data_IF_660572243259
#
_entry.id   IF_660572243259
#
_cell.length_a   1.000
_cell.length_b   1.000
_cell.length_c   1.000
_cell.angle_alpha   90.00
_cell.angle_beta   90.00
_cell.angle_gamma   90.00
#
_symmetry.space_group_name_H-M   'P 1'
#
loop_
_entity.id
_entity.type
_entity.pdbx_description
1 polymer ?
#
# COMPACT_ATOMS: atom_id res chain seq x y z
N UNK A 1 -6.72 -14.60 -5.14
CA UNK A 1 -7.44 -14.35 -6.20
C UNK A 1 -7.88 -16.18 -6.47
N UNK A 2 -9.37 -15.92 -6.61
CA UNK A 2 -9.87 -17.25 -6.92
C UNK A 2 -11.46 -16.94 -7.64
N UNK A 3 -11.32 -17.79 -8.92
CA UNK A 3 -12.54 -18.02 -9.76
C UNK A 3 -12.76 -19.42 -9.94
N UNK A 4 -14.45 -19.26 -9.65
CA UNK A 4 -15.13 -20.95 -9.84
C UNK A 4 -16.47 -20.47 -10.23
N UNK A 5 -16.77 -21.53 -11.02
CA UNK A 5 -17.97 -21.32 -11.65
C UNK A 5 -17.85 -19.93 -12.41
N UNK A 6 -18.94 -19.00 -11.99
CA UNK A 6 -19.23 -17.91 -12.59
C UNK A 6 -18.49 -16.65 -11.87
N UNK A 7 -18.15 -16.98 -10.35
CA UNK A 7 -17.83 -16.04 -9.18
C UNK A 7 -16.39 -15.89 -9.38
N UNK A 8 -15.50 -14.54 -9.09
CA UNK A 8 -14.69 -14.30 -8.69
C UNK A 8 -14.43 -13.68 -6.93
N UNK A 9 -13.69 -14.43 -6.55
CA UNK A 9 -13.48 -13.71 -5.03
C UNK A 9 -11.86 -13.06 -5.08
N UNK A 10 -11.74 -11.87 -4.67
CA UNK A 10 -10.58 -11.50 -4.22
C UNK A 10 -10.23 -11.28 -2.53
N UNK A 11 -9.12 -11.43 -2.27
CA UNK A 11 -8.93 -11.20 -1.03
C UNK A 11 -7.39 -10.05 -0.84
N UNK A 12 -8.10 -8.91 -0.39
CA UNK A 12 -6.90 -8.35 0.06
C UNK A 12 -6.66 -8.08 1.44
N UNK A 13 -4.70 -8.66 1.49
CA UNK A 13 -4.83 -8.47 3.27
C UNK A 13 -4.05 -7.43 3.72
N UNK A 14 -3.91 -6.33 2.86
CA UNK A 14 -3.41 -4.93 3.34
C UNK A 14 -4.21 -4.08 3.04
N UNK A 15 -6.00 -3.80 2.95
CA UNK A 15 -7.32 -3.53 2.46
C UNK A 15 -7.29 -1.95 2.96
N UNK A 16 -6.09 -1.69 3.64
CA UNK A 16 -6.35 -0.22 4.08
C UNK A 16 -5.82 0.69 3.21
N UNK A 17 -5.03 0.03 2.25
CA UNK A 17 -4.00 1.07 1.16
C UNK A 17 -4.74 1.06 -0.03
N UNK A 18 -4.49 2.17 -0.82
CA UNK A 18 -5.07 2.08 -2.08
C UNK A 18 -4.25 1.29 -2.91
N UNK A 19 -4.90 0.84 -4.35
CA UNK A 19 -4.71 0.25 -5.46
C UNK A 19 -3.45 1.77 -6.11
N UNK A 20 -3.61 2.72 -6.40
CA UNK A 20 -3.35 3.47 -7.48
C UNK A 20 -2.41 4.49 -6.68
N UNK A 21 -1.18 4.01 -6.31
CA UNK A 21 -0.23 4.75 -5.81
C UNK A 21 0.39 5.04 -6.57
N UNK A 22 1.06 6.23 -6.92
CA UNK A 22 1.62 7.44 -8.37
C UNK A 22 2.95 6.32 -8.15
N UNK A 23 3.26 6.09 -9.68
CA UNK A 23 4.25 5.56 -10.07
C UNK A 23 5.20 5.67 -11.56
N UNK A 24 6.09 6.31 -12.03
CA UNK A 24 6.29 6.84 -13.11
C UNK A 24 6.48 6.50 -14.15
N UNK A 25 5.53 5.51 -14.85
CA UNK A 25 5.42 4.79 -15.94
C UNK A 25 4.03 5.17 -16.22
N UNK A 26 2.97 4.97 -15.07
CA UNK A 26 1.62 5.08 -15.43
C UNK A 26 1.10 6.45 -15.53
N UNK A 27 1.57 7.49 -14.18
CA UNK A 27 1.64 8.33 -14.33
C UNK A 27 2.28 9.69 -15.40
N UNK A 28 2.96 9.07 -15.99
CA UNK A 28 3.63 9.61 -17.58
C UNK A 28 2.51 9.72 -18.27
N UNK A 29 1.75 8.44 -18.47
CA UNK A 29 0.23 8.95 -19.40
C UNK A 29 -0.60 10.11 -19.10
N UNK A 30 -0.44 10.78 -19.70
CA UNK A 30 -1.49 12.24 -19.93
C UNK A 30 -3.32 11.68 -19.15
N UNK A 31 -3.24 10.54 -19.96
CA UNK A 31 -4.94 9.82 -19.72
C UNK A 31 -4.88 9.84 -18.08
N UNK A 32 -3.91 9.12 -17.21
CA UNK A 32 -4.08 9.15 -15.47
C UNK A 32 -4.15 10.50 -15.06
N UNK A 33 -2.97 11.25 -15.72
CA UNK A 33 -3.06 12.62 -14.96
C UNK A 33 -3.92 13.03 -14.94
N UNK A 34 -5.12 13.36 -16.30
CA UNK A 34 -6.67 13.75 -16.21
C UNK A 34 -7.41 13.01 -15.56
N UNK A 35 -7.13 12.05 -15.37
CA UNK A 35 -8.02 11.13 -14.48
C UNK A 35 -7.95 11.36 -12.93
N UNK A 36 -6.73 11.46 -12.44
CA UNK A 36 -6.25 11.54 -11.20
C UNK A 36 -6.73 13.17 -10.59
N UNK A 37 -6.17 14.04 -11.87
CA UNK A 37 -7.08 15.29 -11.37
C UNK A 37 -8.77 15.23 -11.37
N UNK A 38 -9.38 14.93 -12.15
CA UNK A 38 -10.62 14.90 -11.72
C UNK A 38 -11.52 14.16 -10.67
N UNK A 39 -10.60 12.71 -10.07
CA UNK A 39 -10.69 12.73 -8.87
C UNK A 39 -10.46 13.45 -7.83
N UNK A 40 -9.56 14.18 -7.99
CA UNK A 40 -8.68 14.98 -6.81
C UNK A 40 -9.63 16.34 -6.25
N UNK A 41 -9.95 16.75 -7.88
CA UNK A 41 -10.98 18.29 -7.54
C UNK A 41 -12.76 17.63 -7.56
N UNK A 42 -13.08 16.61 -7.22
CA UNK A 42 -14.34 16.25 -6.91
C UNK A 42 -15.00 16.24 -7.74
N UNK A 43 -14.88 16.47 -9.90
CA UNK A 43 -15.08 16.59 -11.19
C UNK A 43 -15.66 15.33 -11.60
N UNK A 44 -15.65 13.83 -10.57
CA UNK A 44 -16.04 12.61 -11.45
C UNK A 44 -17.30 12.55 -10.57
N UNK A 45 -17.99 12.47 -12.07
CA UNK A 45 -19.67 11.90 -12.08
C UNK A 45 -20.09 10.77 -11.92
N UNK A 46 -18.66 9.67 -12.30
CA UNK A 46 -18.71 8.14 -12.31
C UNK A 46 -18.11 7.92 -10.75
N UNK A 47 -18.73 7.47 -9.93
CA UNK A 47 -18.65 6.73 -8.68
C UNK A 47 -17.56 6.00 -8.78
N UNK A 48 -17.10 5.19 -9.84
CA UNK A 48 -16.27 4.01 -9.73
C UNK A 48 -15.29 4.74 -10.40
N UNK A 49 -15.03 5.85 -10.65
CA UNK A 49 -13.57 6.53 -11.35
C UNK A 49 -12.49 6.75 -9.92
N UNK A 50 -13.51 6.49 -8.77
CA UNK A 50 -12.47 6.83 -7.50
C UNK A 50 -11.75 5.51 -6.78
N UNK A 51 -12.39 4.77 -7.15
CA UNK A 51 -12.67 3.20 -6.46
C UNK A 51 -10.72 3.03 -5.91
N UNK A 52 -9.93 3.13 -7.73
CA UNK A 52 -8.55 2.86 -7.65
C UNK A 52 -7.68 3.33 -6.54
N UNK A 53 -7.98 4.89 -5.91
CA UNK A 53 -7.71 6.04 -5.07
C UNK A 53 -8.26 5.51 -3.98
N UNK A 54 -9.62 4.81 -3.29
CA UNK A 54 -9.52 4.05 -1.94
C UNK A 54 -9.34 3.48 -1.44
N UNK A 55 -9.12 3.46 -0.31
CA UNK A 55 -9.15 1.75 0.46
C UNK A 55 -9.92 1.22 0.09
N UNK A 56 -9.98 0.16 -0.18
CA UNK A 56 -10.74 -1.28 -0.33
C UNK A 56 -11.24 -2.17 0.53
N UNK A 57 -11.90 -2.86 0.44
CA UNK A 57 -12.88 -4.10 1.41
C UNK A 57 -11.33 -5.23 1.19
N UNK A 58 -11.49 -5.91 2.71
CA UNK A 58 -10.56 -6.79 2.55
C UNK A 58 -11.24 -8.16 1.95
N UNK A 59 -12.49 -8.23 2.08
CA UNK A 59 -12.88 -9.32 0.56
C UNK A 59 -13.84 -8.62 -0.29
N UNK A 60 -13.81 -8.73 -1.47
CA UNK A 60 -14.87 -8.51 -2.58
C UNK A 60 -15.39 -10.14 -3.41
N UNK A 61 -16.36 -10.22 -3.86
CA UNK A 61 -16.49 -10.97 -4.55
C UNK A 61 -17.68 -10.55 -5.75
N UNK A 62 -17.44 -11.28 -6.79
CA UNK A 62 -18.34 -10.58 -8.64
C UNK A 62 -18.98 -11.62 -8.89
N UNK A 63 -20.12 -11.26 -9.98
CA UNK A 63 -20.73 -12.61 -10.54
C UNK A 63 -20.38 -12.14 -12.05
N UNK A 64 -19.47 -12.63 -12.22
CA UNK A 64 -18.74 -12.17 -13.90
C UNK A 64 -19.81 -12.41 -14.98
N UNK A 65 -20.77 -13.62 -14.70
CA UNK A 65 -21.72 -13.36 -15.89
C UNK A 65 -22.90 -12.30 -15.63
N UNK A 66 -22.72 -11.66 -14.40
CA UNK A 66 -24.35 -10.76 -14.18
C UNK A 66 -23.18 -9.01 -14.34
N UNK A 67 -22.08 -9.42 -13.98
CA UNK A 67 -21.10 -8.07 -13.54
C UNK A 67 -19.72 -8.62 -14.56
N UNK A 68 -19.39 -8.34 -15.44
CA UNK A 68 -18.09 -8.56 -16.07
C UNK A 68 -17.18 -7.76 -15.90
N UNK A 69 -17.51 -6.24 -15.76
CA UNK A 69 -16.80 -5.34 -15.24
C UNK A 69 -16.43 -5.33 -13.72
N UNK A 70 -17.01 -6.13 -12.63
CA UNK A 70 -16.80 -6.21 -11.58
C UNK A 70 -17.03 -4.52 -11.09
N UNK A 71 -18.10 -4.17 -11.19
CA UNK A 71 -18.55 -3.14 -10.14
C UNK A 71 -19.30 -2.83 -8.81
N UNK A 72 -19.96 -4.53 -9.41
CA UNK A 72 -20.99 -4.31 -7.86
C UNK A 72 -20.33 -5.79 -6.61
N UNK A 73 -19.47 -5.53 -5.56
CA UNK A 73 -19.34 -6.14 -5.16
C UNK A 73 -20.28 -6.58 -4.11
N UNK A 74 -20.88 -8.42 -4.03
CA UNK A 74 -21.46 -9.17 -3.40
C UNK A 74 -20.50 -9.59 -2.24
N UNK A 75 -19.79 -9.37 -1.80
CA UNK A 75 -19.58 -9.86 -0.29
C UNK A 75 -19.82 -9.21 0.80
N UNK A 76 -21.06 -8.43 0.74
CA UNK A 76 -21.76 -8.33 2.08
C UNK A 76 -23.06 -8.25 1.73
N UNK A 77 -23.31 -8.93 0.86
CA UNK A 77 -24.61 -9.49 0.78
C UNK A 77 -25.13 -11.07 0.79
N UNK A 78 -26.15 -10.66 1.97
CA UNK A 78 -26.35 -12.21 2.94
C UNK A 78 -26.70 -13.86 1.80
N UNK A 79 -27.37 -13.21 0.27
CA UNK A 79 -27.84 -14.41 -0.61
C UNK A 79 -26.40 -14.98 -0.67
N UNK A 80 -25.30 -14.14 -0.45
CA UNK A 80 -23.51 -14.95 -1.41
C UNK A 80 -22.85 -15.47 -0.04
N UNK A 81 -23.49 -15.08 1.31
CA UNK A 81 -22.41 -15.70 2.38
C UNK A 81 -22.29 -17.09 1.92
N UNK A 82 -22.79 -17.99 1.66
CA UNK A 82 -22.52 -19.43 1.36
C UNK A 82 -21.00 -19.02 0.14
N UNK A 83 -21.29 -19.00 -0.93
CA UNK A 83 -20.72 -18.93 -2.06
C UNK A 83 -18.59 -17.97 -1.36
N UNK A 84 -19.34 -16.97 -0.80
CA UNK A 84 -18.27 -16.09 -0.13
C UNK A 84 -16.96 -17.27 0.81
N UNK A 85 -17.53 -17.92 1.78
CA UNK A 85 -17.49 -18.52 2.84
C UNK A 85 -16.58 -20.02 1.76
N UNK A 86 -17.18 -20.39 1.19
CA UNK A 86 -16.44 -21.40 0.18
C UNK A 86 -15.30 -20.71 -0.30
N UNK A 87 -15.27 -20.00 -1.18
CA UNK A 87 -14.21 -19.58 -2.15
C UNK A 87 -13.29 -18.91 -0.61
N UNK A 88 -13.44 -17.91 0.28
CA UNK A 88 -12.42 -17.66 1.44
C UNK A 88 -11.59 -19.33 1.83
N UNK A 89 -12.22 -20.73 1.86
CA UNK A 89 -11.72 -21.53 2.31
C UNK A 89 -10.42 -22.07 1.23
N UNK A 90 -11.46 -22.07 -0.18
CA UNK A 90 -10.77 -22.56 -0.95
C UNK A 90 -8.87 -21.66 -1.62
N UNK A 91 -9.44 -20.47 -1.73
CA UNK A 91 -7.80 -20.14 -1.47
C UNK A 91 -7.03 -19.93 -0.13
N UNK A 92 -7.64 -20.01 1.16
CA UNK A 92 -6.74 -20.61 2.11
C UNK A 92 -6.30 -21.50 2.07
N UNK A 93 -6.95 -22.91 1.92
CA UNK A 93 -6.59 -24.01 1.66
C UNK A 93 -5.28 -24.47 0.37
N UNK A 94 -5.50 -23.82 -0.50
CA UNK A 94 -4.65 -23.14 -1.83
C UNK A 94 -3.41 -22.85 -1.23
N UNK A 95 -3.41 -21.41 -0.14
CA UNK A 95 -1.84 -20.94 0.32
C UNK A 95 -1.21 -22.14 0.83
N UNK A 96 -2.22 -23.29 1.53
CA UNK A 96 -1.43 -23.83 2.64
C UNK A 96 -0.90 -24.40 2.02
N UNK A 97 -1.82 -25.50 1.40
CA UNK A 97 -0.75 -26.60 0.14
C UNK A 97 0.08 -26.37 -0.35
N UNK A 98 0.14 -24.83 -0.96
CA UNK A 98 1.14 -24.69 -1.76
C UNK A 98 2.33 -24.27 -1.48
N UNK A 99 2.31 -24.01 0.45
CA UNK A 99 3.43 -23.06 1.02
C UNK A 99 3.60 -21.92 0.11
N UNK A 100 2.53 -20.82 -0.22
CA UNK A 100 3.01 -19.82 -0.63
C UNK A 100 3.77 -18.48 0.33
N UNK A 101 4.89 -18.01 -0.50
CA UNK A 101 5.83 -17.47 -0.01
C UNK A 101 5.36 -15.96 -0.45
N UNK A 102 4.53 -15.45 -0.61
CA UNK A 102 3.93 -13.99 -1.05
C UNK A 102 4.07 -13.23 0.03
N UNK A 103 3.68 -13.84 1.01
CA UNK A 103 3.83 -12.80 2.60
C UNK A 103 4.90 -12.59 3.51
N UNK A 104 6.06 -13.05 2.36
CA UNK A 104 7.60 -12.73 3.05
C UNK A 104 7.78 -11.48 2.51
N UNK A 105 8.56 -10.27 3.25
CA UNK A 105 8.85 -9.16 3.02
C UNK A 105 10.15 -8.98 1.63
N UNK A 106 10.06 -8.25 0.67
CA UNK A 106 11.04 -8.19 0.12
C UNK A 106 12.66 -8.26 0.53
N UNK A 107 12.81 -7.64 1.88
CA UNK A 107 14.31 -8.16 1.99
C UNK A 107 14.81 -9.37 2.41
N UNK A 108 13.50 -10.57 2.71
CA UNK A 108 13.68 -11.56 2.86
C UNK A 108 13.76 -12.41 1.39
N UNK A 109 12.97 -11.76 0.35
CA UNK A 109 13.05 -12.46 -0.99
C UNK A 109 14.19 -12.28 -1.90
N UNK A 110 15.74 -13.28 -1.27
CA UNK A 110 16.54 -12.74 -2.06
C UNK A 110 16.92 -14.32 -3.26
N UNK A 111 16.25 -14.56 -4.05
CA UNK A 111 16.03 -15.35 -5.19
C UNK A 111 15.74 -16.79 -4.97
N UNK A 112 16.49 -17.81 -5.09
CA UNK A 112 16.20 -19.19 -4.51
C UNK A 112 16.11 -19.48 -3.01
N UNK A 113 17.17 -18.71 -2.44
CA UNK A 113 17.64 -18.54 -0.87
C UNK A 113 15.94 -18.78 -0.37
N UNK A 114 15.08 -18.02 -0.56
CA UNK A 114 14.05 -18.45 0.32
C UNK A 114 13.49 -19.25 0.46
N UNK A 115 13.03 -20.26 -1.08
CA UNK A 115 12.35 -21.73 -0.60
C UNK A 115 13.31 -22.46 0.24
N UNK A 116 14.73 -22.46 -0.21
CA UNK A 116 15.44 -22.99 0.75
C UNK A 116 15.64 -22.78 2.36
N UNK A 117 15.34 -21.52 2.24
CA UNK A 117 15.87 -21.35 4.22
C UNK A 117 14.26 -21.64 4.72
N UNK A 118 13.35 -21.40 3.73
CA UNK A 118 11.94 -21.80 4.91
C UNK A 118 11.65 -22.90 5.06
N UNK A 119 12.22 -24.42 3.94
CA UNK A 119 12.15 -25.49 4.43
C UNK A 119 13.23 -25.94 5.19
N UNK A 120 14.36 -25.54 4.93
CA UNK A 120 15.57 -26.45 6.22
C UNK A 120 15.53 -25.45 7.29
N UNK A 121 14.44 -24.16 7.87
CA UNK A 121 14.78 -23.69 9.15
C UNK A 121 13.03 -23.94 9.91
N UNK A 122 12.48 -24.93 8.88
CA UNK A 122 11.23 -24.85 9.81
C UNK A 122 10.28 -23.86 9.70
N UNK A 123 10.34 -22.70 9.25
CA UNK A 123 9.73 -21.72 9.28
C UNK A 123 7.85 -21.70 8.94
N UNK A 124 7.69 -21.51 10.63
CA UNK A 124 6.20 -21.52 11.10
C UNK A 124 4.85 -20.77 10.18
N UNK A 125 5.05 -21.84 8.49
CA UNK A 125 4.20 -20.73 7.69
C UNK A 125 2.44 -20.72 8.06
N UNK A 126 2.24 -21.95 8.71
CA UNK A 126 1.02 -21.80 9.67
C UNK A 126 0.34 -20.90 10.31
N UNK A 127 1.11 -20.64 11.44
CA UNK A 127 1.67 -19.95 12.18
C UNK A 127 1.41 -18.00 11.35
N UNK A 128 2.37 -17.99 10.71
CA UNK A 128 2.28 -17.01 9.56
C UNK A 128 1.10 -16.58 8.31
N UNK A 129 0.78 -17.90 8.10
CA UNK A 129 -0.82 -17.66 7.10
C UNK A 129 -1.58 -17.31 8.31
N UNK A 130 -2.41 -17.65 9.72
CA UNK A 130 -3.38 -17.44 10.16
C UNK A 130 -3.35 -16.04 10.99
N UNK A 131 -1.54 -15.58 10.89
CA UNK A 131 -1.80 -14.47 11.31
C UNK A 131 -2.53 -13.03 9.75
N UNK A 132 -1.79 -13.39 9.24
CA UNK A 132 -1.86 -12.94 7.65
C UNK A 132 -3.35 -12.79 7.39
N UNK A 133 -4.23 -13.79 7.45
CA UNK A 133 -5.58 -13.77 7.69
C UNK A 133 -6.23 -13.02 8.75
N UNK A 134 -5.39 -12.83 10.02
CA UNK A 134 -6.29 -12.29 10.58
C UNK A 134 -5.96 -10.80 10.94
N UNK A 135 -5.10 -10.14 10.10
CA UNK A 135 -4.16 -8.85 10.37
C UNK A 135 -5.16 -8.26 9.31
N UNK A 136 -5.57 -8.98 8.01
CA UNK A 136 -6.37 -8.12 6.60
C UNK A 136 -7.82 -7.69 7.32
N UNK A 137 -8.61 -8.89 8.39
CA UNK A 137 -9.86 -8.34 8.88
C UNK A 137 -9.88 -8.39 10.43
N UNK A 138 -8.32 -7.56 10.80
CA UNK A 138 -8.30 -7.19 12.12
C UNK A 138 -9.54 -6.73 12.96
N UNK A 139 -10.01 -6.86 13.88
CA UNK A 139 -11.05 -6.44 14.73
C UNK A 139 -10.18 -6.41 16.07
N UNK A 140 -11.15 -5.57 17.32
CA UNK A 140 -9.94 -5.55 18.77
C UNK A 140 -10.02 -6.76 19.22
N UNK A 141 -11.06 -7.97 18.73
CA UNK A 141 -10.69 -9.62 19.73
C UNK A 141 -9.32 -10.29 18.79
N UNK A 142 -9.07 -9.24 17.99
CA UNK A 142 -7.27 -9.66 17.07
C UNK A 142 -6.35 -8.92 18.54
N UNK A 143 -6.02 -8.41 19.02
CA UNK A 143 -5.37 -7.17 19.68
C UNK A 143 -4.14 -8.27 19.87
N UNK A 144 -4.62 -9.46 20.99
CA UNK A 144 -3.91 -10.09 22.08
C UNK A 144 -2.66 -10.75 20.53
N UNK A 145 -3.34 -11.66 19.75
CA UNK A 145 -2.59 -11.93 18.83
C UNK A 145 -1.40 -11.32 17.90
N UNK A 146 -2.20 -9.96 17.95
CA UNK A 146 -1.24 -9.24 16.95
C UNK A 146 -0.32 -7.95 18.46
N UNK A 147 -0.32 -7.87 19.45
CA UNK A 147 0.40 -8.03 20.60
C UNK A 147 1.79 -8.85 20.81
N UNK A 148 1.47 -10.19 20.75
CA UNK A 148 2.15 -11.54 20.47
C UNK A 148 2.97 -11.29 19.31
N UNK A 149 2.31 -11.06 18.15
CA UNK A 149 3.14 -10.90 16.72
C UNK A 149 4.40 -9.61 16.90
N UNK A 150 3.85 -8.91 17.07
CA UNK A 150 5.06 -7.34 16.92
C UNK A 150 5.97 -7.53 18.11
N UNK A 151 6.20 -8.13 18.96
CA UNK A 151 7.30 -8.26 19.50
C UNK A 151 8.03 -9.78 19.49
N UNK A 152 7.51 -10.95 18.32
CA UNK A 152 8.51 -11.53 17.40
C UNK A 152 9.79 -11.57 17.00
N UNK A 153 10.31 -12.44 17.46
CA UNK A 153 11.72 -12.65 16.57
C UNK A 153 11.50 -12.38 15.05
N UNK A 154 10.67 -13.38 14.63
CA UNK A 154 10.45 -13.53 12.75
C UNK A 154 10.15 -12.11 12.29
N UNK A 155 11.06 -11.87 11.64
CA UNK A 155 10.33 -9.82 10.38
C UNK A 155 8.94 -10.08 10.16
N UNK A 156 8.50 -11.54 9.81
CA UNK A 156 7.16 -11.36 8.62
C UNK A 156 6.19 -11.56 9.98
N UNK A 157 6.29 -12.03 11.17
CA UNK A 157 5.41 -12.06 12.19
C UNK A 157 5.30 -10.41 12.75
N UNK A 158 6.23 -9.82 12.35
CA UNK A 158 6.36 -8.26 13.41
C UNK A 158 5.21 -7.45 12.59
N UNK A 159 6.11 -7.85 10.97
CA UNK A 159 5.22 -6.66 9.69
C UNK A 159 3.70 -7.32 9.88
N UNK A 160 3.25 -8.58 9.99
CA UNK A 160 1.71 -8.65 9.61
C UNK A 160 1.05 -8.20 11.28
N UNK A 161 1.67 -8.39 12.09
CA UNK A 161 1.53 -7.67 13.72
C UNK A 161 1.38 -6.40 13.17
N UNK A 162 1.88 -5.76 12.50
CA UNK A 162 1.79 -4.17 12.54
C UNK A 162 0.62 -3.67 11.57
N UNK A 163 0.84 -4.61 10.48
CA UNK A 163 -0.46 -4.37 9.38
C UNK A 163 -1.71 -4.53 9.92
N UNK A 164 -1.68 -5.27 11.18
CA UNK A 164 -3.08 -5.71 11.98
C UNK A 164 -3.33 -4.29 12.70
N UNK A 165 -2.64 -3.59 13.11
CA UNK A 165 -2.94 -2.30 14.59
C UNK A 165 -3.01 -1.36 13.26
N UNK A 166 -2.49 -1.30 11.93
CA UNK A 166 -2.62 -0.26 11.36
C UNK A 166 -4.23 -0.13 10.22
N UNK A 167 -4.23 -1.42 10.49
CA UNK A 167 -6.01 -1.54 10.36
C UNK A 167 -6.78 -0.47 11.11
N UNK A 168 -6.81 -1.36 12.37
CA UNK A 168 -7.40 -0.94 13.81
C UNK A 168 -7.30 0.86 13.80
N UNK A 169 -5.97 1.25 13.89
CA UNK A 169 -5.90 1.91 13.76
C UNK A 169 -6.24 3.19 12.49
N UNK A 170 -6.59 3.17 12.05
CA UNK A 170 -7.22 3.79 10.51
C UNK A 170 -8.83 3.86 10.58
N UNK A 171 -9.34 2.68 11.12
CA UNK A 171 -11.04 2.33 11.48
C UNK A 171 -11.11 2.94 12.40
N UNK A 172 -10.02 3.58 13.13
CA UNK A 172 -10.36 4.44 14.85
C UNK A 172 -11.27 3.11 15.61
N UNK A 173 -10.78 1.81 15.54
CA UNK A 173 -11.09 1.04 16.79
C UNK A 173 -10.53 0.77 17.79
N UNK A 174 -9.05 1.40 17.42
CA UNK A 174 -8.14 1.42 18.52
C UNK A 174 -7.56 3.08 18.83
N UNK A 175 -7.08 3.66 20.03
CA UNK A 175 -6.36 5.10 20.14
C UNK A 175 -5.69 4.86 20.44
N UNK A 176 -4.96 4.17 21.54
CA UNK A 176 -3.41 4.63 21.99
C UNK A 176 -2.70 3.26 21.07
N UNK A 177 -1.20 3.92 20.84
CA UNK A 177 -0.51 3.29 20.62
C UNK A 177 0.41 2.34 21.56
N UNK A 178 0.41 1.50 21.48
CA UNK A 178 1.33 0.72 22.65
C UNK A 178 3.32 0.74 22.97
N UNK A 179 3.69 0.98 23.32
CA UNK A 179 4.82 1.16 23.57
C UNK A 179 5.63 0.05 22.12
N UNK A 180 5.69 -0.99 22.40
CA UNK A 180 6.02 -1.96 21.96
C UNK A 180 5.63 -1.78 20.02
N UNK A 181 5.09 -1.22 19.67
CA UNK A 181 4.46 -0.67 17.98
C UNK A 181 5.04 0.79 18.41
N UNK A 182 5.09 1.45 18.84
CA UNK A 182 6.37 2.54 18.70
C UNK A 182 7.93 2.08 18.89
N UNK A 183 8.35 1.45 19.41
CA UNK A 183 9.68 0.76 19.39
C UNK A 183 9.39 0.51 18.38
N UNK A 184 8.96 -0.17 17.34
CA UNK A 184 9.06 -0.82 16.06
C UNK A 184 9.39 0.43 14.87
N UNK A 185 9.33 1.65 14.81
CA UNK A 185 9.91 2.74 14.35
C UNK A 185 11.43 2.48 13.72
N UNK A 186 11.66 2.10 14.78
CA UNK A 186 13.17 1.72 14.87
C UNK A 186 14.07 0.30 14.66
N UNK A 187 12.64 -0.46 14.27
CA UNK A 187 12.79 -1.91 13.86
C UNK A 187 13.96 -1.73 12.65
N UNK A 188 14.89 -2.53 12.52
CA UNK A 188 16.12 -2.51 11.73
C UNK A 188 15.66 -3.28 10.01
N UNK A 189 14.14 -3.70 9.80
CA UNK A 189 13.47 -3.91 8.56
C UNK A 189 12.90 -2.45 8.28
N UNK A 190 13.33 -1.95 7.16
CA UNK A 190 12.78 -0.90 6.91
C UNK A 190 11.19 -1.18 6.34
N UNK A 191 10.46 -1.64 5.81
CA UNK A 191 9.33 -2.29 6.08
C UNK A 191 8.40 -2.26 6.79
N UNK A 192 9.12 -3.05 8.08
CA UNK A 192 8.54 -3.13 9.43
C UNK A 192 8.47 -1.72 10.36
N UNK A 193 9.50 -0.87 10.37
CA UNK A 193 9.44 0.76 10.74
C UNK A 193 8.62 1.54 9.81
N UNK A 194 8.21 1.44 8.32
CA UNK A 194 7.71 2.12 7.89
C UNK A 194 6.11 1.96 7.76
N UNK A 195 5.82 0.53 8.23
CA UNK A 195 4.29 0.70 8.39
C UNK A 195 3.98 0.44 10.00
N UNK A 196 5.16 0.55 10.84
CA UNK A 196 4.75 0.77 12.27
C UNK A 196 4.49 2.22 12.48
N UNK A 197 4.99 3.48 11.85
CA UNK A 197 5.44 4.70 11.34
C UNK A 197 3.56 5.05 11.17
N UNK A 198 2.91 4.07 9.86
CA UNK A 198 2.03 4.69 9.67
C UNK A 198 0.91 4.24 10.48
N UNK A 199 1.00 3.27 11.28
CA UNK A 199 0.16 2.53 12.61
C UNK A 199 0.09 3.48 13.34
N UNK A 200 1.45 4.41 13.78
CA UNK A 200 1.41 5.23 14.63
C UNK A 200 0.99 6.58 14.41
N UNK A 201 1.01 6.84 13.52
CA UNK A 201 0.29 8.28 12.99
C UNK A 201 -0.98 8.25 13.37
N UNK A 202 -1.75 7.53 13.05
CA UNK A 202 -3.53 7.38 13.45
C UNK A 202 -3.46 6.97 14.73
N UNK A 203 -2.41 6.69 15.40
CA UNK A 203 -2.36 6.52 16.80
C UNK A 203 -2.08 7.34 17.58
N UNK A 204 -2.12 8.80 17.30
CA UNK A 204 -1.45 10.04 18.04
C UNK A 204 -0.14 10.49 17.66
N UNK A 205 0.81 9.47 17.43
CA UNK A 205 2.18 9.67 17.35
C UNK A 205 2.76 10.47 16.10
N UNK A 206 2.04 11.20 15.31
CA UNK A 206 1.87 11.62 13.90
C UNK A 206 3.35 12.08 13.56
N UNK A 207 3.52 13.25 14.85
CA UNK A 207 5.05 14.17 14.19
C UNK A 207 6.39 12.98 14.34
N UNK A 208 6.41 12.12 14.91
CA UNK A 208 7.42 10.95 14.93
C UNK A 208 7.27 10.77 14.21
N UNK A 209 5.97 9.75 13.54
CA UNK A 209 6.29 8.60 12.31
C UNK A 209 6.34 9.68 11.54
N UNK A 210 5.78 10.74 10.70
CA UNK A 210 5.85 11.43 9.83
C UNK A 210 7.45 11.89 9.30
N UNK A 211 8.32 12.01 10.31
CA UNK A 211 9.79 12.16 10.61
C UNK A 211 10.39 11.15 10.33
N UNK A 212 9.87 10.09 10.34
CA UNK A 212 10.45 8.33 10.33
C UNK A 212 10.02 8.39 8.64
N UNK A 213 9.16 8.66 8.31
CA UNK A 213 8.67 8.46 6.91
C UNK A 213 9.76 9.25 6.07
N UNK A 214 9.91 10.51 6.16
CA UNK A 214 10.50 11.42 5.57
C UNK A 214 12.46 10.90 5.59
N UNK A 215 12.18 10.47 6.67
CA UNK A 215 14.41 10.53 6.72
C UNK A 215 14.41 8.74 7.07
N UNK A 216 14.67 8.22 6.25
CA UNK A 216 15.52 7.02 6.06
C UNK A 216 16.23 6.87 6.82
N UNK A 217 16.60 5.25 7.32
CA UNK A 217 17.86 4.70 8.02
C UNK A 217 18.99 4.70 6.69
N UNK A 218 18.68 4.38 5.28
CA UNK A 218 19.78 4.46 4.60
C UNK A 218 18.54 4.76 3.19
N UNK A 219 19.68 5.30 2.16
CA UNK A 219 18.60 6.21 1.36
C UNK A 219 17.66 5.42 0.40
N UNK A 220 18.31 4.12 0.23
CA UNK A 220 17.97 3.19 -0.62
C UNK A 220 16.25 2.71 -0.69
N UNK A 221 16.36 2.66 1.06
CA UNK A 221 14.79 2.88 1.51
C UNK A 221 13.83 3.80 1.47
N UNK A 222 14.40 5.00 1.10
CA UNK A 222 12.98 5.97 1.30
C UNK A 222 12.04 5.87 0.39
N UNK A 223 12.08 5.16 -0.95
CA UNK A 223 10.87 5.20 -1.70
C UNK A 223 9.80 4.60 -0.53
N UNK A 224 10.02 3.41 0.84
CA UNK A 224 9.53 2.58 1.67
C UNK A 224 8.85 3.62 2.72
N UNK A 225 9.32 4.68 2.91
CA UNK A 225 8.84 5.48 3.69
C UNK A 225 7.73 6.12 2.84
N UNK A 226 8.06 6.88 1.69
CA UNK A 226 7.57 7.93 0.76
C UNK A 226 6.13 7.22 0.37
N UNK A 227 6.23 6.26 0.08
CA UNK A 227 4.54 4.93 -0.11
C UNK A 227 4.02 5.35 1.15
N UNK A 228 4.26 4.95 2.05
CA UNK A 228 3.67 5.21 3.32
C UNK A 228 2.71 6.29 3.39
N UNK A 229 3.73 7.48 3.22
CA UNK A 229 3.48 8.46 3.53
C UNK A 229 2.57 9.04 2.23
N UNK A 230 2.84 8.83 1.35
CA UNK A 230 1.73 9.02 0.52
C UNK A 230 0.70 8.63 0.76
N UNK A 231 -0.08 7.35 1.19
CA UNK A 231 -1.12 6.97 1.38
C UNK A 231 -1.64 7.77 2.79
N UNK A 232 -0.52 8.22 3.91
CA UNK A 232 -1.31 8.95 4.59
C UNK A 232 -2.08 10.29 4.24
N UNK A 233 -0.79 11.20 3.15
CA UNK A 233 -1.10 12.44 2.28
C UNK A 233 -2.85 12.22 1.59
N UNK A 234 -3.38 10.94 1.66
CA UNK A 234 -4.83 10.92 0.36
C UNK A 234 -5.55 10.90 1.86
N UNK A 235 -5.21 10.52 2.86
CA UNK A 235 -6.67 10.91 3.86
C UNK A 235 -6.51 11.82 4.44
N UNK A 236 -7.93 12.79 4.76
CA UNK A 236 -7.68 14.43 4.76
C UNK A 236 -7.71 14.74 6.07
N UNK A 237 -7.75 13.81 7.31
CA UNK A 237 -7.52 13.73 8.59
C UNK A 237 -5.83 13.88 8.76
N UNK A 238 -4.90 13.50 7.94
CA UNK A 238 -3.97 13.04 8.11
C UNK A 238 -2.72 14.27 7.13
N UNK A 239 -3.26 15.26 6.74
CA UNK A 239 -2.76 16.05 5.88
C UNK A 239 -2.43 17.15 6.60
N UNK A 240 -3.08 17.54 7.88
CA UNK A 240 -2.77 18.68 8.59
C UNK A 240 -1.09 17.86 9.59
N UNK A 241 -1.35 16.90 9.87
CA UNK A 241 0.08 16.21 10.50
C UNK A 241 1.51 16.12 9.75
N UNK A 242 1.47 16.28 8.08
CA UNK A 242 2.49 16.26 7.03
C UNK A 242 2.85 18.17 6.74
N UNK A 243 2.07 18.86 6.88
CA UNK A 243 2.31 20.32 6.81
C UNK A 243 3.68 20.87 6.94
N UNK A 244 3.84 20.57 8.46
CA UNK A 244 5.62 20.48 9.03
C UNK A 244 6.41 20.61 8.07
N UNK A 245 6.21 19.31 8.09
CA UNK A 245 7.63 18.65 7.28
C UNK A 245 7.38 19.53 5.32
N UNK A 246 6.88 20.71 4.91
CA UNK A 246 6.85 20.76 3.62
C UNK A 246 7.73 21.38 3.30
N UNK A 247 9.35 21.83 3.41
CA UNK A 247 10.03 22.08 3.32
C UNK A 247 11.03 20.76 2.68
N UNK A 248 10.83 19.64 3.69
CA UNK A 248 11.76 18.60 3.34
C UNK A 248 11.24 17.51 1.96
N UNK A 249 9.70 18.01 1.99
CA UNK A 249 8.83 17.33 1.48
C UNK A 249 9.76 18.49 -0.66
N UNK A 250 9.41 19.33 -0.55
CA UNK A 250 9.99 20.11 -1.55
C UNK A 250 11.38 20.04 -2.02
N UNK A 251 12.24 20.38 -1.15
CA UNK A 251 13.66 19.69 -1.82
C UNK A 251 14.36 18.43 -2.23
N UNK A 252 12.63 17.00 -1.60
CA UNK A 252 12.92 16.13 -1.61
C UNK A 252 12.56 15.82 -3.37
N UNK A 253 11.56 16.81 -3.38
CA UNK A 253 10.83 16.71 -4.70
C UNK A 253 11.53 17.13 -5.99
N UNK A 254 12.49 18.20 -5.67
CA UNK A 254 13.97 18.90 -6.68
C UNK A 254 14.92 18.10 -6.41
N UNK A 255 15.66 17.54 -5.36
CA UNK A 255 16.92 17.14 -5.56
C UNK A 255 17.11 15.48 -5.77
N UNK A 256 15.70 14.79 -5.52
CA UNK A 256 16.15 13.33 -5.29
C UNK A 256 16.51 12.91 -6.99
N UNK A 257 17.48 12.12 -7.06
CA UNK A 257 18.28 12.16 -8.78
C UNK A 257 17.47 11.06 -9.57
N UNK A 258 17.28 11.19 -10.73
CA UNK A 258 15.89 10.77 -11.17
C UNK A 258 16.35 8.81 -11.59
N UNK A 259 17.68 8.62 -11.37
CA UNK A 259 18.54 6.91 -11.43
C UNK A 259 18.46 6.36 -10.75
N UNK A 260 18.58 6.85 -9.54
CA UNK A 260 19.04 5.88 -8.57
C UNK A 260 17.15 5.83 -7.33
N UNK A 261 16.67 7.03 -7.42
CA UNK A 261 15.31 7.20 -6.15
C UNK A 261 14.15 7.80 -7.27
N UNK A 262 14.36 7.12 -8.30
CA UNK A 262 13.05 7.76 -9.23
C UNK A 262 11.82 7.73 -8.91
N UNK A 263 11.31 6.54 -8.15
CA UNK A 263 9.97 6.58 -7.31
C UNK A 263 9.99 7.69 -5.82
N UNK A 264 11.38 7.92 -5.57
CA UNK A 264 11.00 8.83 -4.53
C UNK A 264 10.69 10.51 -4.23
N UNK A 265 11.60 10.83 -5.58
CA UNK A 265 11.18 12.49 -6.13
C UNK A 265 9.95 12.05 -6.26
N UNK A 266 9.25 11.72 -7.45
CA UNK A 266 8.01 11.54 -7.85
C UNK A 266 6.63 11.12 -6.57
N UNK A 267 6.80 10.24 -5.78
CA UNK A 267 5.89 10.20 -4.09
C UNK A 267 6.19 11.40 -3.93
N UNK A 268 7.36 11.98 -3.11
CA UNK A 268 7.53 13.13 -2.92
C UNK A 268 6.36 14.57 -3.49
N UNK A 269 6.38 14.62 -4.63
CA UNK A 269 6.02 15.45 -6.06
C UNK A 269 4.59 14.60 -5.57
N UNK A 270 4.05 13.72 -5.35
CA UNK A 270 2.61 12.63 -5.44
C UNK A 270 1.82 13.39 -3.84
N UNK A 271 2.83 13.16 -2.81
CA UNK A 271 2.65 13.97 -1.40
C UNK A 271 2.14 15.38 -1.31
N UNK A 272 3.04 16.11 -2.21
CA UNK A 272 2.39 17.94 -2.38
C UNK A 272 1.48 17.82 -3.32
N UNK A 273 1.44 17.09 -4.35
CA UNK A 273 -0.95 16.96 -5.18
C UNK A 273 -1.59 16.77 -4.07
N UNK A 274 -1.11 15.73 -3.35
CA UNK A 274 -2.51 15.40 -2.17
C UNK A 274 -2.54 16.75 -1.50
N UNK A 275 -1.27 17.38 -0.71
CA UNK A 275 -1.82 18.44 0.20
C UNK A 275 -2.05 19.48 -0.63
N UNK A 276 -2.49 19.83 -1.67
CA UNK A 276 -2.66 20.81 -2.38
C UNK A 276 -1.28 21.73 -3.06
N UNK A 277 -0.14 21.96 -2.47
CA UNK A 277 1.08 22.08 -2.89
C UNK A 277 1.69 22.27 -4.19
N UNK A 278 0.77 21.26 -5.36
CA UNK A 278 1.60 21.30 -6.36
C UNK A 278 0.42 20.60 -7.03
N UNK A 279 0.37 21.30 -8.44
CA UNK A 279 -0.44 20.93 -9.35
C UNK A 279 -0.45 19.27 -10.23
N UNK A 280 -1.11 18.51 -10.13
CA UNK A 280 -0.82 17.10 -10.74
C UNK A 280 0.24 17.28 -12.47
N UNK A 281 -0.24 18.00 -13.14
CA UNK A 281 0.87 18.07 -14.61
C UNK A 281 1.84 18.71 -13.75
N UNK A 282 3.01 19.01 -12.95
CA UNK A 282 3.81 18.94 -12.23
C UNK A 282 4.61 17.58 -12.03
N UNK A 283 4.05 16.54 -11.49
CA UNK A 283 4.08 15.52 -10.99
C UNK A 283 5.32 14.89 -11.26
N UNK A 284 5.97 15.17 -12.85
CA UNK A 284 7.39 14.63 -13.49
C UNK A 284 8.24 15.59 -13.76
N UNK A 285 8.05 16.78 -13.12
CA UNK A 285 8.68 17.97 -12.88
C UNK A 285 9.23 18.07 -14.48
N UNK A 286 9.46 20.02 -14.97
CA UNK A 286 9.40 20.15 -16.12
C UNK A 286 10.64 19.61 -16.90
N UNK A 287 11.61 19.35 -16.52
CA UNK A 287 12.81 18.96 -17.17
C UNK A 287 12.41 17.47 -17.44
N UNK A 288 11.49 16.65 -16.72
CA UNK A 288 11.13 15.10 -16.97
C UNK A 288 10.36 14.94 -17.94
N UNK A 289 9.35 15.99 -18.39
CA UNK A 289 8.41 15.76 -19.70
C UNK A 289 10.09 16.30 -21.12
N UNK A 290 10.66 16.89 -20.68
CA UNK A 290 11.25 17.23 -22.12
C UNK A 290 12.45 15.81 -22.35
N UNK A 291 13.42 15.15 -21.05
CA UNK A 291 13.94 14.21 -21.24
C UNK A 291 13.64 13.09 -21.21
N UNK A 292 12.10 12.59 -20.69
CA UNK A 292 11.22 11.53 -20.59
C UNK A 292 11.46 10.69 -22.04
N UNK A 293 10.94 11.69 -22.71
CA UNK A 293 11.02 11.46 -24.40
C UNK A 293 11.89 11.05 -24.77
N UNK A 294 13.31 11.31 -24.70
CA UNK A 294 14.43 11.06 -25.24
C UNK A 294 14.94 9.79 -24.86
N UNK A 295 14.40 9.56 -23.78
CA UNK A 295 15.37 8.23 -22.76
C UNK A 295 14.23 6.68 -22.74
N UNK A 296 14.68 5.82 -23.49
CA UNK A 296 13.93 3.88 -23.27
C UNK A 296 12.76 3.23 -24.03
N UNK A 297 12.31 4.68 -24.85
CA UNK A 297 11.51 3.41 -25.77
C UNK A 297 12.36 3.33 -27.25
N UNK A 298 13.56 2.49 -27.85
CA UNK A 298 14.73 2.22 -28.66
C UNK A 298 13.68 2.39 -30.26
N UNK A 299 14.12 3.83 -30.61
CA UNK A 299 13.91 3.87 -32.47
C UNK A 299 12.35 3.83 -32.94
N UNK A 300 11.11 4.00 -31.75
CA UNK A 300 9.72 4.60 -32.14
C UNK A 300 9.31 5.62 -31.82
N UNK A 301 9.63 6.47 -33.05
CA UNK A 301 9.11 8.15 -32.87
C UNK A 301 7.65 7.83 -32.22
N UNK A 302 7.41 8.74 -31.22
CA UNK A 302 5.81 9.15 -30.58
C UNK A 302 5.56 10.06 -31.29
N UNK A 303 4.38 10.21 -32.00
CA UNK A 303 4.07 11.30 -33.07
C UNK A 303 3.88 12.27 -32.15
N UNK A 304 4.68 13.63 -32.32
CA UNK A 304 3.98 14.49 -32.09
C UNK A 304 2.42 14.90 -31.91
N UNK A 305 2.13 15.05 -30.33
CA UNK A 305 0.47 15.70 -30.39
C UNK A 305 0.09 16.78 -30.91
N UNK A 306 -0.84 16.86 -31.90
CA UNK A 306 -0.69 18.68 -32.54
C UNK A 306 -1.26 19.37 -31.40
N UNK A 307 -0.99 20.20 -31.90
CA UNK A 307 -0.86 22.01 -31.38
C UNK A 307 -2.14 22.39 -31.05
#
# INVERSE_FOLDING_TARGET
MCIRDSFKYIRSYIPYRQFALRNYYQWGMPSNKAWDKLVLEGHNTNPNWKLTFEAHPAEMLFDLEKDPDELHDLSGTPEYAEILSKMRQALSDHIRVTGDLGFFLPTSRTGHILYDKVRKEKYPLNELYTLVETAGTATTASLPMLEEAITNPLSEMRFWGVVGYAKLAREKQISSCPQALLALLQDSNPYIASEAAYAAAYLGKSQESVARLIIPTEEKYRKIGYSSLECLSLDPDMRDCIRPFLPELREAAETLPRLENEDAGLMARGILVNLGEMDIQDLHGPEAYKKGLKLNYGRRAMIPLPN
#
